data_IF_510801600023
#
_entry.id   IF_510801600023
#
_cell.length_a   1.000
_cell.length_b   1.000
_cell.length_c   1.000
_cell.angle_alpha   90.00
_cell.angle_beta   90.00
_cell.angle_gamma   90.00
#
_symmetry.space_group_name_H-M   'P 1'
#
loop_
_entity.id
_entity.type
_entity.pdbx_description
1 polymer ?
#
# COMPACT_ATOMS: atom_id res chain seq x y z
N UNK A 1 -8.54 -30.72 -20.42
CA UNK A 1 -7.09 -29.89 -19.36
C UNK A 1 -7.35 -30.74 -17.91
N UNK A 2 -8.92 -31.35 -17.60
CA UNK A 2 -8.72 -31.85 -16.56
C UNK A 2 -8.36 -33.30 -16.39
N UNK A 3 -8.55 -34.03 -17.34
CA UNK A 3 -8.00 -35.43 -17.47
C UNK A 3 -6.97 -35.99 -17.92
N UNK A 4 -5.97 -34.89 -18.09
CA UNK A 4 -4.70 -34.77 -18.30
C UNK A 4 -3.63 -34.23 -17.35
N UNK A 5 -4.73 -33.63 -16.04
CA UNK A 5 -4.03 -33.13 -14.68
C UNK A 5 -2.88 -32.06 -14.98
N UNK A 6 -3.27 -31.05 -16.07
CA UNK A 6 -2.65 -30.01 -16.31
C UNK A 6 -3.20 -28.84 -15.68
N UNK A 7 -3.53 -28.64 -14.44
CA UNK A 7 -4.32 -27.92 -13.65
C UNK A 7 -3.89 -27.39 -12.66
N UNK A 8 -3.63 -26.43 -12.09
CA UNK A 8 -2.89 -26.00 -10.59
C UNK A 8 -4.00 -25.38 -9.76
N UNK A 9 -4.08 -26.34 -8.69
CA UNK A 9 -5.31 -25.68 -7.72
C UNK A 9 -4.95 -24.15 -7.22
N UNK A 10 -6.37 -23.92 -7.39
CA UNK A 10 -6.55 -22.15 -6.67
C UNK A 10 -6.46 -22.64 -5.21
N UNK A 11 -6.03 -21.03 -4.70
CA UNK A 11 -6.17 -21.27 -2.88
C UNK A 11 -7.66 -20.53 -2.56
N UNK A 12 -8.90 -21.54 -1.78
CA UNK A 12 -9.61 -21.03 -1.74
C UNK A 12 -9.62 -20.53 -0.16
N UNK A 13 -9.74 -18.96 -0.12
CA UNK A 13 -10.29 -18.59 1.47
C UNK A 13 -11.24 -19.31 2.12
N UNK A 14 -11.15 -18.63 3.45
CA UNK A 14 -11.63 -19.44 4.49
C UNK A 14 -13.11 -18.37 4.37
N UNK A 15 -13.95 -18.59 4.65
CA UNK A 15 -15.28 -17.47 5.02
C UNK A 15 -15.03 -16.70 5.79
N UNK A 16 -14.23 -16.55 7.28
CA UNK A 16 -13.75 -15.65 7.94
C UNK A 16 -12.60 -15.00 7.28
N UNK A 17 -11.54 -15.33 6.04
CA UNK A 17 -10.55 -14.45 5.11
C UNK A 17 -11.44 -14.12 4.35
N UNK A 18 -12.36 -14.58 4.05
CA UNK A 18 -12.95 -14.05 2.74
C UNK A 18 -13.68 -12.41 3.27
N UNK A 19 -15.00 -12.57 4.59
CA UNK A 19 -15.61 -11.62 5.04
C UNK A 19 -14.19 -10.65 5.60
N UNK A 20 -13.20 -10.72 5.97
CA UNK A 20 -12.01 -9.51 6.17
C UNK A 20 -11.69 -8.74 5.01
N UNK A 21 -11.22 -9.69 3.76
CA UNK A 21 -11.08 -9.55 2.45
C UNK A 21 -11.80 -8.38 1.97
N UNK A 22 -13.44 -8.49 1.89
CA UNK A 22 -14.26 -7.75 1.42
C UNK A 22 -14.68 -6.49 1.94
N UNK A 23 -14.26 -6.50 3.52
CA UNK A 23 -14.39 -5.60 4.81
C UNK A 23 -13.00 -4.37 4.11
N UNK A 24 -12.17 -4.70 3.88
CA UNK A 24 -10.90 -4.18 3.84
C UNK A 24 -10.87 -3.85 2.36
N UNK A 25 -11.75 -4.41 1.41
CA UNK A 25 -11.96 -3.42 0.02
C UNK A 25 -12.99 -2.34 -0.20
N UNK A 26 -13.86 -2.56 1.00
CA UNK A 26 -15.33 -1.65 1.21
C UNK A 26 -14.69 -0.40 1.86
N UNK A 27 -13.73 -0.36 2.29
CA UNK A 27 -12.24 0.50 3.38
C UNK A 27 -12.26 1.13 2.42
N UNK A 28 -11.46 0.64 1.15
CA UNK A 28 -10.91 1.06 0.28
C UNK A 28 -11.53 2.16 -0.68
N UNK A 29 -12.78 1.41 -0.83
CA UNK A 29 -13.93 1.77 -2.05
C UNK A 29 -14.48 3.42 -1.47
N UNK A 30 -14.36 3.31 0.15
CA UNK A 30 -14.48 4.53 1.01
C UNK A 30 -13.39 5.75 0.63
N UNK A 31 -11.89 5.37 0.77
CA UNK A 31 -10.74 5.84 0.48
C UNK A 31 -11.21 6.86 -1.37
N UNK A 32 -11.70 5.99 -1.83
CA UNK A 32 -11.47 6.37 -3.38
C UNK A 32 -12.63 7.39 -3.34
N UNK A 33 -13.89 6.94 -3.02
CA UNK A 33 -14.89 8.24 -2.79
C UNK A 33 -14.38 9.59 -1.76
N UNK A 34 -14.03 9.58 -1.16
CA UNK A 34 -13.38 10.82 -0.26
C UNK A 34 -12.32 11.49 -1.08
N UNK A 35 -11.66 10.60 -2.24
CA UNK A 35 -10.48 11.27 -3.21
C UNK A 35 -11.32 11.67 -3.95
N UNK A 36 -12.25 11.63 -4.86
CA UNK A 36 -13.40 11.66 -5.18
C UNK A 36 -13.76 13.29 -4.43
N UNK A 37 -14.52 13.39 -3.75
CA UNK A 37 -15.05 14.72 -3.38
C UNK A 37 -13.86 15.39 -2.36
N UNK A 38 -12.63 14.66 -2.65
CA UNK A 38 -11.68 16.14 -2.28
C UNK A 38 -11.53 16.74 -3.60
N UNK A 39 -11.30 15.67 -4.79
CA UNK A 39 -11.28 16.51 -6.39
C UNK A 39 -12.49 17.39 -6.21
N UNK A 40 -13.60 17.16 -6.66
CA UNK A 40 -14.66 17.81 -6.92
C UNK A 40 -14.54 19.50 -6.03
N UNK A 41 -14.28 19.29 -4.69
CA UNK A 41 -14.04 20.65 -3.89
C UNK A 41 -12.86 21.61 -4.48
N UNK A 42 -11.96 20.77 -4.67
CA UNK A 42 -10.72 21.84 -5.35
C UNK A 42 -10.90 21.98 -7.06
N UNK A 43 -12.02 21.39 -7.91
CA UNK A 43 -12.77 21.93 -9.00
C UNK A 43 -13.91 23.01 -8.76
N UNK A 44 -14.18 22.83 -7.75
CA UNK A 44 -14.96 24.01 -7.54
C UNK A 44 -14.55 25.38 -7.22
N UNK A 45 -13.23 25.08 -5.83
CA UNK A 45 -12.30 26.41 -5.65
C UNK A 45 -12.26 27.03 -7.32
N UNK A 46 -11.29 25.80 -8.03
CA UNK A 46 -10.84 26.79 -9.00
C UNK A 46 -11.17 27.69 -9.98
N UNK A 47 -13.02 26.66 -10.39
CA UNK A 47 -13.38 26.95 -11.32
C UNK A 47 -13.93 28.70 -10.73
N UNK A 48 -14.33 28.85 -9.44
CA UNK A 48 -14.64 30.18 -8.66
C UNK A 48 -13.74 30.87 -8.51
N UNK A 49 -12.29 31.35 -8.86
CA UNK A 49 -11.07 31.80 -8.50
C UNK A 49 -10.63 31.47 -6.88
N UNK A 50 -11.09 30.33 -6.13
CA UNK A 50 -10.68 31.04 -4.68
C UNK A 50 -9.41 29.73 -4.91
N UNK A 51 -7.99 30.19 -4.54
CA UNK A 51 -6.20 29.63 -4.78
C UNK A 51 -6.01 29.44 -3.35
N UNK A 52 -6.13 28.00 -2.67
CA UNK A 52 -5.08 28.31 -1.42
C UNK A 52 -3.89 28.08 -2.00
N UNK A 53 -2.85 28.91 -1.14
CA UNK A 53 -1.45 28.65 -1.50
C UNK A 53 -0.81 27.98 -0.67
N UNK A 54 -1.31 27.18 0.31
CA UNK A 54 -0.32 26.15 0.93
C UNK A 54 -1.00 24.78 1.00
N UNK A 55 -0.62 23.91 1.94
CA UNK A 55 -0.68 21.98 1.35
C UNK A 55 -2.15 22.36 1.87
N UNK A 56 -3.05 21.86 1.05
CA UNK A 56 -4.32 20.95 0.63
C UNK A 56 -4.41 20.11 2.05
N UNK A 57 -5.92 20.12 1.94
CA UNK A 57 -6.10 18.73 3.26
C UNK A 57 -5.95 18.77 4.50
N UNK A 58 -4.97 20.28 4.72
CA UNK A 58 -4.66 20.63 5.87
C UNK A 58 -5.79 21.08 6.90
N UNK A 59 -5.44 20.88 8.35
CA UNK A 59 -6.73 21.76 9.48
C UNK A 59 -6.64 23.70 9.30
N UNK A 60 -5.28 24.09 8.23
CA UNK A 60 -5.56 24.98 7.53
C UNK A 60 -6.03 25.17 6.79
N UNK A 61 -6.32 24.46 5.32
CA UNK A 61 -6.73 24.52 4.49
C UNK A 61 -8.55 24.18 4.86
N UNK A 62 -8.80 23.35 5.83
CA UNK A 62 -10.29 23.19 5.67
C UNK A 62 -10.80 24.59 6.79
N UNK A 63 -9.85 25.26 7.72
CA UNK A 63 -10.55 26.65 7.94
C UNK A 63 -11.03 27.45 7.30
N UNK A 64 -9.65 27.34 6.10
CA UNK A 64 -10.05 28.42 5.01
C UNK A 64 -10.83 28.14 4.04
N UNK A 65 -11.60 26.84 3.77
CA UNK A 65 -12.66 26.44 3.00
C UNK A 65 -14.00 26.62 3.85
N UNK A 66 -13.93 26.43 5.05
CA UNK A 66 -15.56 27.20 5.72
C UNK A 66 -15.29 28.74 5.69
N UNK A 67 -14.30 29.75 5.72
CA UNK A 67 -14.22 30.95 5.87
C UNK A 67 -14.14 31.83 4.64
N UNK A 68 -14.63 30.93 3.33
CA UNK A 68 -14.44 31.36 1.82
C UNK A 68 -16.00 32.48 2.35
N UNK A 69 -15.49 33.34 1.65
CA UNK A 69 -16.83 34.75 1.14
C UNK A 69 -16.57 34.44 -0.09
N UNK A 70 -18.21 33.51 0.11
CA UNK A 70 -19.19 33.01 -1.41
C UNK A 70 -20.16 34.32 -1.13
N UNK A 71 -20.46 34.95 -2.16
CA UNK A 71 -21.50 36.08 -2.37
C UNK A 71 -22.92 35.56 -2.51
N UNK A 72 -22.86 34.57 -3.33
CA UNK A 72 -23.55 33.89 -4.27
C UNK A 72 -24.22 32.91 -3.34
N UNK A 73 -24.78 32.31 -2.67
CA UNK A 73 -26.07 31.36 -1.84
C UNK A 73 -25.94 30.17 -2.39
N UNK A 74 -26.33 29.80 -4.01
CA UNK A 74 -26.15 28.55 -4.38
C UNK A 74 -24.57 27.75 -4.39
N UNK A 75 -23.61 28.65 -4.40
CA UNK A 75 -22.29 28.35 -4.44
C UNK A 75 -22.23 28.04 -2.94
N UNK A 76 -22.27 28.83 -2.47
CA UNK A 76 -21.92 28.60 -0.80
C UNK A 76 -22.96 27.37 -0.03
N UNK A 77 -23.90 26.99 -0.78
CA UNK A 77 -24.74 25.74 -0.58
C UNK A 77 -24.19 24.25 -1.20
N UNK A 78 -23.78 24.87 -2.21
CA UNK A 78 -23.01 23.45 -3.01
C UNK A 78 -21.34 23.50 -2.56
N UNK A 79 -20.80 24.28 -1.70
CA UNK A 79 -19.78 23.64 -1.63
C UNK A 79 -19.76 23.37 0.35
N UNK A 80 -20.69 24.07 0.77
CA UNK A 80 -21.42 23.14 2.42
C UNK A 80 -21.72 21.73 2.13
N UNK A 81 -22.63 21.30 1.05
CA UNK A 81 -22.83 19.99 0.64
C UNK A 81 -21.42 19.24 0.30
N UNK A 82 -20.88 19.61 -0.71
CA UNK A 82 -19.45 18.93 -0.50
C UNK A 82 -18.28 19.07 0.95
N UNK A 83 -18.34 19.49 1.94
CA UNK A 83 -17.95 19.73 2.78
C UNK A 83 -18.43 18.63 3.86
N UNK A 84 -19.87 18.74 4.05
CA UNK A 84 -20.59 17.48 4.63
C UNK A 84 -20.04 16.23 4.42
N UNK A 85 -20.20 16.03 2.99
CA UNK A 85 -20.22 14.73 2.13
C UNK A 85 -18.32 13.98 2.50
N UNK A 86 -17.43 15.28 2.48
CA UNK A 86 -16.14 14.96 3.10
C UNK A 86 -15.97 14.73 4.44
N UNK A 87 -16.91 15.38 5.53
CA UNK A 87 -17.23 14.85 6.88
C UNK A 87 -17.17 13.93 7.04
N UNK A 88 -18.30 13.69 6.37
CA UNK A 88 -18.86 12.25 6.69
C UNK A 88 -18.53 11.09 6.22
N UNK A 89 -17.28 11.26 4.75
CA UNK A 89 -16.59 10.01 4.25
C UNK A 89 -15.11 10.14 5.09
N UNK A 90 -14.61 10.70 5.70
CA UNK A 90 -13.47 10.68 6.96
C UNK A 90 -14.14 9.96 8.09
N UNK A 91 -15.35 10.56 8.46
CA UNK A 91 -15.78 9.72 9.65
C UNK A 91 -15.74 8.07 9.65
N UNK A 92 -16.48 7.54 8.42
CA UNK A 92 -16.74 6.81 7.99
C UNK A 92 -15.44 5.55 8.07
N UNK A 93 -14.38 6.79 7.44
CA UNK A 93 -12.99 5.84 7.18
C UNK A 93 -12.33 5.29 8.58
N UNK A 94 -12.40 6.35 9.17
CA UNK A 94 -11.99 6.58 10.96
C UNK A 94 -12.69 5.36 11.53
N UNK A 95 -13.74 5.18 11.39
CA UNK A 95 -14.56 4.19 12.22
C UNK A 95 -14.46 2.63 11.55
N UNK A 96 -13.96 2.44 10.03
CA UNK A 96 -12.93 1.49 9.48
C UNK A 96 -11.81 0.80 9.69
N UNK A 97 -10.95 2.23 9.98
CA UNK A 97 -9.94 2.00 10.15
C UNK A 97 -9.51 1.65 11.69
N UNK A 98 -10.63 2.00 12.56
CA UNK A 98 -10.60 1.62 14.25
C UNK A 98 -10.88 0.04 14.35
N UNK A 99 -12.10 -0.55 13.20
CA UNK A 99 -12.52 -2.11 13.23
C UNK A 99 -11.57 -2.18 12.66
N UNK A 100 -10.64 -2.47 11.40
CA UNK A 100 -9.41 -3.07 10.83
C UNK A 100 -8.37 -3.78 12.06
N UNK A 101 -8.10 -2.61 12.84
CA UNK A 101 -7.09 -2.44 14.27
C UNK A 101 -7.39 -4.06 15.20
N UNK A 102 -9.37 -3.41 15.42
CA UNK A 102 -9.45 -4.74 16.46
C UNK A 102 -9.50 -6.09 15.55
N UNK A 103 -9.49 -6.43 14.62
CA UNK A 103 -9.62 -7.43 13.33
C UNK A 103 -8.59 -8.15 13.36
N UNK A 104 -6.72 -7.04 13.43
CA UNK A 104 -5.81 -7.26 13.34
C UNK A 104 -4.85 -8.04 14.57
N UNK A 105 -5.84 -7.36 15.87
CA UNK A 105 -5.54 -8.27 17.50
C UNK A 105 -5.91 -9.29 17.39
N UNK A 106 -6.79 -9.79 16.62
CA UNK A 106 -7.08 -10.97 17.25
C UNK A 106 -6.34 -12.10 16.82
N UNK A 107 -6.45 -12.98 17.81
CA UNK A 107 -5.27 -14.43 17.38
C UNK A 107 -4.69 -15.06 16.49
N UNK A 108 -6.11 -14.83 15.21
CA UNK A 108 -5.80 -15.68 13.83
C UNK A 108 -4.40 -14.49 13.31
N UNK A 109 -4.45 -13.13 13.05
CA UNK A 109 -4.21 -12.05 12.47
C UNK A 109 -2.63 -11.17 13.42
N UNK A 110 -2.18 -11.43 14.64
CA UNK A 110 -1.90 -10.46 15.50
C UNK A 110 -0.49 -10.67 15.05
N UNK A 111 -0.01 -11.71 15.04
CA UNK A 111 1.52 -12.42 14.93
C UNK A 111 1.73 -12.07 13.64
N UNK A 112 1.35 -12.40 12.83
CA UNK A 112 1.80 -12.03 11.69
C UNK A 112 1.49 -10.54 11.01
N UNK A 113 0.29 -10.29 11.62
CA UNK A 113 0.54 -8.69 11.20
C UNK A 113 1.46 -7.88 11.85
N UNK A 114 1.97 -7.87 13.03
CA UNK A 114 3.10 -7.50 13.71
C UNK A 114 4.54 -7.88 13.41
N UNK A 115 4.94 -8.96 12.58
CA UNK A 115 5.76 -9.02 11.76
C UNK A 115 5.72 -8.14 10.65
N UNK A 116 4.73 -8.02 10.11
CA UNK A 116 4.45 -7.47 8.77
C UNK A 116 4.62 -5.87 8.85
N UNK A 117 4.39 -5.20 10.21
CA UNK A 117 4.45 -3.76 10.29
C UNK A 117 6.06 -3.57 10.77
N UNK A 118 6.89 -4.48 11.00
CA UNK A 118 8.39 -4.03 10.73
C UNK A 118 8.96 -3.49 9.47
N UNK A 119 8.29 -3.26 8.41
CA UNK A 119 8.80 -2.96 7.58
C UNK A 119 8.44 -1.61 7.06
N UNK A 120 9.24 -0.56 6.77
CA UNK A 120 8.97 0.71 6.91
C UNK A 120 7.68 0.67 5.98
N UNK A 121 6.61 1.38 5.71
CA UNK A 121 5.49 2.20 4.39
C UNK A 121 4.65 0.40 4.79
N UNK A 122 4.64 -0.53 5.39
CA UNK A 122 3.24 -0.99 6.15
C UNK A 122 2.67 -1.22 7.27
N UNK A 123 1.81 -0.81 7.61
CA UNK A 123 0.50 -0.26 8.67
C UNK A 123 0.03 -1.79 8.43
N UNK A 124 -1.17 -1.62 9.60
CA UNK A 124 -1.72 -2.68 9.87
C UNK A 124 -2.70 -3.02 8.66
N UNK A 125 -3.51 -2.21 7.95
CA UNK A 125 -4.04 -1.88 6.99
C UNK A 125 -3.86 -2.93 5.80
N UNK A 126 -2.19 -2.37 5.34
CA UNK A 126 -1.71 -3.17 4.17
C UNK A 126 -0.96 -4.68 5.00
N UNK A 127 -0.95 -4.86 6.22
CA UNK A 127 -0.23 -6.06 6.60
C UNK A 127 -1.76 -6.78 6.36
N UNK A 128 -3.01 -6.40 7.04
CA UNK A 128 -4.13 -7.39 6.71
C UNK A 128 -4.67 -7.76 5.91
N UNK A 129 -4.43 -6.52 4.70
CA UNK A 129 -4.90 -7.13 3.12
C UNK A 129 -3.71 -7.81 2.49
N UNK A 130 -2.63 -7.62 3.02
CA UNK A 130 -1.67 -8.78 2.24
C UNK A 130 -1.97 -10.09 3.05
N UNK A 131 -2.26 -10.58 4.17
CA UNK A 131 -2.53 -11.80 4.72
C UNK A 131 -3.70 -12.24 3.87
N UNK A 132 -4.73 -11.90 4.00
CA UNK A 132 -6.25 -12.70 3.79
C UNK A 132 -6.06 -12.70 2.12
N UNK A 133 -5.70 -11.94 1.82
CA UNK A 133 -5.62 -11.87 0.08
C UNK A 133 -4.43 -12.81 -0.59
N UNK A 134 -3.66 -13.04 -0.09
CA UNK A 134 -2.86 -14.06 -0.40
C UNK A 134 -2.66 -15.49 0.35
N UNK A 135 -3.72 -15.55 1.53
CA UNK A 135 -4.01 -16.61 2.02
C UNK A 135 -2.42 -17.61 2.54
N UNK A 136 -2.19 -18.82 1.71
CA UNK A 136 -1.23 -19.22 2.25
C UNK A 136 0.16 -18.94 1.32
N UNK A 137 0.65 -18.25 1.78
CA UNK A 137 2.82 -17.59 1.52
C UNK A 137 3.34 -18.72 0.56
N UNK A 138 3.28 -19.86 1.62
CA UNK A 138 4.04 -21.23 1.81
C UNK A 138 3.76 -21.96 -0.31
N UNK A 139 2.44 -21.74 -0.88
CA UNK A 139 2.17 -22.06 -2.08
C UNK A 139 3.30 -21.59 -3.02
N UNK A 140 4.17 -20.26 -2.73
CA UNK A 140 5.13 -19.88 -3.78
C UNK A 140 6.80 -20.49 -3.31
N UNK A 141 7.79 -20.95 -4.22
CA UNK A 141 8.69 -21.64 -4.03
C UNK A 141 9.50 -20.88 -3.92
N UNK A 142 9.34 -19.14 -4.33
CA UNK A 142 10.18 -18.44 -4.13
C UNK A 142 9.73 -16.93 -3.91
N UNK A 143 10.55 -15.77 -3.40
CA UNK A 143 9.56 -14.30 -3.20
C UNK A 143 9.50 -14.21 -4.65
N UNK A 144 10.54 -14.45 -5.59
CA UNK A 144 10.21 -13.85 -7.19
C UNK A 144 8.81 -14.36 -7.51
N UNK A 145 8.08 -16.00 -7.46
CA UNK A 145 6.80 -16.61 -7.82
C UNK A 145 5.87 -15.45 -7.24
N UNK A 146 5.72 -15.02 -6.00
CA UNK A 146 5.19 -13.94 -5.05
C UNK A 146 4.65 -12.60 -5.89
N UNK A 147 6.23 -12.03 -6.10
CA UNK A 147 6.07 -10.88 -6.96
C UNK A 147 5.38 -10.92 -8.34
N UNK A 148 5.50 -12.08 -8.99
CA UNK A 148 5.10 -12.06 -10.35
C UNK A 148 3.46 -12.26 -10.25
N UNK A 149 3.05 -13.21 -8.95
CA UNK A 149 1.66 -13.30 -8.58
C UNK A 149 1.43 -12.18 -8.66
N UNK A 150 1.25 -11.45 -8.03
CA UNK A 150 1.22 -9.38 -7.96
C UNK A 150 1.12 -8.84 -9.70
N UNK A 151 2.13 -9.28 -10.08
CA UNK A 151 1.95 -8.59 -11.46
C UNK A 151 2.82 -7.84 -11.71
N UNK A 152 3.61 -7.51 -10.54
CA UNK A 152 4.73 -6.49 -10.16
C UNK A 152 6.89 -7.15 -11.23
N UNK A 153 6.22 -8.72 -11.66
CA UNK A 153 7.58 -8.95 -12.54
C UNK A 153 7.92 -7.85 -13.81
N UNK A 154 9.35 -7.63 -14.25
CA UNK A 154 8.94 -6.85 -15.56
C UNK A 154 8.93 -7.81 -16.45
N UNK A 155 7.65 -7.45 -17.49
CA UNK A 155 7.50 -8.10 -18.69
C UNK A 155 8.89 -8.12 -19.85
N UNK A 156 8.81 -8.70 -20.86
CA UNK A 156 9.72 -8.87 -22.11
C UNK A 156 9.10 -8.95 -23.17
N UNK A 157 9.32 -8.56 -23.92
CA UNK A 157 8.85 -8.70 -25.85
C UNK A 157 10.07 -8.64 -26.08
N UNK A 158 10.86 -9.59 -26.32
CA UNK A 158 12.23 -9.85 -27.16
C UNK A 158 12.01 -11.11 -28.13
N UNK A 159 12.51 -11.02 -29.38
CA UNK A 159 12.95 -11.90 -30.15
C UNK A 159 14.67 -11.81 -30.65
N UNK A 160 14.71 -12.93 -31.05
CA UNK A 160 16.55 -13.02 -31.08
C UNK A 160 16.96 -12.29 -30.36
N UNK A 161 17.88 -11.29 -31.19
CA UNK A 161 19.12 -10.58 -30.46
C UNK A 161 18.29 -9.00 -30.55
N UNK A 162 17.30 -9.01 -30.09
CA UNK A 162 16.54 -7.52 -30.15
C UNK A 162 16.13 -7.93 -28.17
N UNK A 163 16.01 -7.02 -27.86
CA UNK A 163 16.13 -7.22 -26.36
C UNK A 163 15.04 -5.85 -26.06
N UNK A 164 13.40 -6.13 -25.95
CA UNK A 164 12.81 -5.22 -25.63
C UNK A 164 12.28 -5.30 -24.51
N UNK A 165 12.89 -4.93 -23.16
CA UNK A 165 12.20 -4.66 -21.84
C UNK A 165 11.44 -3.88 -21.50
N UNK A 166 10.03 -4.66 -21.29
CA UNK A 166 8.50 -3.91 -20.87
C UNK A 166 8.86 -3.29 -19.03
N UNK A 167 8.08 -2.92 -18.76
CA UNK A 167 7.16 -2.53 -17.30
C UNK A 167 6.76 -3.72 -16.64
N UNK A 168 6.43 -3.33 -15.57
CA UNK A 168 5.63 -4.77 -14.68
C UNK A 168 4.25 -5.15 -15.67
N UNK A 169 4.24 -6.56 -15.72
CA UNK A 169 3.46 -7.30 -16.42
C UNK A 169 1.86 -6.52 -15.87
N UNK A 170 1.47 -6.50 -14.89
CA UNK A 170 -0.23 -5.70 -13.65
C UNK A 170 -0.80 -6.91 -14.04
N UNK A 171 -0.53 -8.58 -14.52
CA UNK A 171 -1.40 -9.31 -13.83
C UNK A 171 -1.52 -9.93 -12.63
N UNK A 172 -2.73 -10.14 -12.19
CA UNK A 172 -2.80 -11.14 -11.22
C UNK A 172 -3.22 -9.51 -10.19
N UNK A 173 -3.68 -9.84 -8.80
CA UNK A 173 -3.69 -9.13 -7.49
C UNK A 173 -3.61 -7.74 -7.61
N UNK A 174 -4.35 -6.98 -8.50
CA UNK A 174 -4.21 -5.59 -8.36
C UNK A 174 -4.53 -4.32 -6.91
N UNK A 175 -5.42 -4.88 -5.98
CA UNK A 175 -5.17 -4.52 -4.66
C UNK A 175 -4.19 -4.40 -4.18
N UNK A 176 -3.51 -5.74 -4.16
CA UNK A 176 -2.12 -6.23 -3.46
C UNK A 176 -1.08 -5.82 -4.07
N UNK A 177 -0.85 -5.37 -5.61
CA UNK A 177 0.51 -4.39 -5.96
C UNK A 177 -0.40 -3.02 -6.42
N UNK A 178 -1.36 -2.42 -5.71
CA UNK A 178 -1.36 -0.76 -5.46
C UNK A 178 -0.60 -0.86 -3.88
N UNK A 179 -1.36 -1.93 -3.03
CA UNK A 179 -0.94 -1.17 -1.69
C UNK A 179 0.69 -1.45 -1.55
N UNK A 180 1.40 -2.42 -2.12
CA UNK A 180 3.26 -2.36 -1.63
C UNK A 180 3.63 -1.42 -2.75
N UNK A 181 3.03 -0.57 -3.92
CA UNK A 181 3.82 1.12 -4.33
C UNK A 181 3.39 1.35 -3.48
N UNK A 182 2.26 1.92 -2.95
CA UNK A 182 1.77 3.00 -2.23
C UNK A 182 3.11 2.70 -0.67
N UNK A 183 3.44 1.72 0.23
CA UNK A 183 4.08 0.97 1.16
C UNK A 183 5.62 1.27 0.57
N UNK A 184 6.14 1.01 -0.63
CA UNK A 184 7.12 1.34 -1.54
C UNK A 184 7.59 3.17 -1.43
N UNK A 185 6.61 3.93 -1.60
CA UNK A 185 6.46 5.18 -1.78
C UNK A 185 6.94 5.86 -0.45
N UNK A 186 6.32 4.91 0.82
CA UNK A 186 6.91 5.56 2.52
C UNK A 186 8.08 5.07 2.37
N UNK A 187 9.07 3.84 2.15
CA UNK A 187 10.34 3.40 1.91
C UNK A 187 11.25 4.28 1.09
N UNK A 188 10.79 4.65 0.42
CA UNK A 188 11.49 5.75 -0.94
C UNK A 188 12.11 7.18 -0.54
N UNK A 189 10.68 7.78 1.36
CA UNK A 189 11.38 9.28 1.85
C UNK A 189 11.91 9.04 2.72
N UNK A 190 13.21 9.98 3.37
CA UNK A 190 14.33 10.33 4.70
C UNK A 190 15.26 9.30 3.87
N UNK A 191 16.80 9.47 4.96
CA UNK A 191 17.68 8.95 4.64
C UNK A 191 17.62 7.16 5.23
N UNK A 192 18.78 7.38 4.57
CA UNK A 192 18.99 5.61 4.42
C UNK A 192 19.59 5.10 6.17
N UNK A 193 19.09 3.80 6.48
CA UNK A 193 19.08 3.60 7.71
C UNK A 193 18.06 4.69 8.87
N UNK A 194 17.36 5.56 8.36
CA UNK A 194 16.74 6.32 9.39
C UNK A 194 15.78 5.71 9.79
N UNK A 195 15.25 5.65 11.14
CA UNK A 195 13.99 4.86 11.87
C UNK A 195 13.34 5.86 12.53
N UNK A 196 11.76 6.04 12.48
CA UNK A 196 11.03 6.94 12.99
C UNK A 196 10.60 6.57 14.53
N UNK A 197 10.39 7.43 15.04
CA UNK A 197 9.84 6.73 16.58
C UNK A 197 8.64 5.68 16.28
N UNK A 198 7.86 5.99 15.51
CA UNK A 198 6.57 5.75 14.75
C UNK A 198 7.07 4.37 14.55
N UNK A 199 8.38 3.59 13.93
CA UNK A 199 8.65 2.30 13.05
C UNK A 199 9.04 1.59 14.86
N UNK A 200 10.06 2.35 15.69
CA UNK A 200 10.41 1.99 16.46
C UNK A 200 8.94 1.06 17.51
N UNK A 201 8.32 1.70 17.78
CA UNK A 201 6.75 1.55 18.29
C UNK A 201 6.25 0.09 17.85
N UNK A 202 6.56 0.37 16.21
CA UNK A 202 5.50 -1.04 16.00
C UNK A 202 6.32 -2.15 15.75
N UNK A 203 7.81 -1.97 16.26
CA UNK A 203 8.90 -3.07 15.88
C UNK A 203 8.63 -3.72 17.37
N UNK A 204 8.57 -2.67 18.19
CA UNK A 204 8.89 -3.31 19.63
C UNK A 204 7.46 -4.65 20.17
N UNK A 205 8.15 -4.99 20.81
CA UNK A 205 7.44 -6.55 21.30
C UNK A 205 8.15 -7.75 20.14
N UNK A 206 8.73 -7.83 19.06
CA UNK A 206 9.07 -8.81 18.13
C UNK A 206 10.41 -8.95 18.45
N UNK A 207 10.27 -10.13 17.54
CA UNK A 207 11.85 -10.76 18.01
C UNK A 207 13.12 -10.42 17.36
N UNK A 208 13.79 -9.98 17.65
CA UNK A 208 15.26 -9.74 17.36
C UNK A 208 15.64 -10.10 15.52
N UNK A 209 15.46 -11.01 15.23
CA UNK A 209 15.39 -11.78 14.52
C UNK A 209 14.64 -10.72 13.36
N UNK A 210 13.77 -11.16 13.34
CA UNK A 210 12.18 -10.26 12.73
C UNK A 210 12.87 -8.42 12.33
N UNK A 211 12.61 -8.05 13.50
CA UNK A 211 13.38 -6.63 13.56
C UNK A 211 14.44 -6.68 12.44
N UNK A 212 15.79 -7.37 12.58
CA UNK A 212 16.94 -7.35 12.07
C UNK A 212 16.53 -7.67 10.55
N UNK A 213 16.23 -8.43 9.76
CA UNK A 213 15.57 -9.00 8.68
C UNK A 213 14.72 -7.79 7.88
N UNK A 214 13.88 -6.86 8.81
CA UNK A 214 13.01 -5.92 8.34
C UNK A 214 13.98 -4.64 8.25
N UNK A 215 14.89 -4.30 9.20
CA UNK A 215 15.78 -2.88 8.84
C UNK A 215 16.76 -3.36 7.55
N UNK A 216 17.30 -4.78 7.70
CA UNK A 216 17.67 -4.96 6.53
C UNK A 216 17.12 -4.54 4.84
N UNK A 217 15.57 -5.18 5.12
CA UNK A 217 14.87 -4.47 4.16
C UNK A 217 14.88 -3.22 4.17
N UNK A 218 14.65 -2.63 4.95
CA UNK A 218 14.27 -1.14 4.75
C UNK A 218 15.39 -0.51 4.13
N UNK A 219 16.77 -0.73 4.93
CA UNK A 219 17.87 -0.35 4.49
C UNK A 219 18.10 -0.27 2.81
N UNK A 220 18.35 -1.93 2.74
CA UNK A 220 18.48 -2.40 1.34
C UNK A 220 17.68 -1.67 0.49
N UNK A 221 16.18 -1.33 0.57
CA UNK A 221 15.45 -0.90 -0.42
C UNK A 221 15.59 0.57 -0.36
N UNK A 222 15.52 1.46 0.16
CA UNK A 222 16.24 2.71 0.26
C UNK A 222 17.31 3.11 -0.46
N UNK A 223 18.55 2.11 -0.06
CA UNK A 223 19.78 2.68 -0.80
C UNK A 223 19.39 2.22 -2.42
N UNK A 224 18.94 1.03 -2.42
CA UNK A 224 18.38 0.68 -4.27
C UNK A 224 17.72 1.77 -5.23
N UNK A 225 16.26 2.38 -4.27
CA UNK A 225 15.83 3.39 -4.65
C UNK A 225 16.80 4.86 -4.91
N UNK A 226 17.57 4.98 -4.36
CA UNK A 226 18.38 6.08 -4.11
C UNK A 226 19.42 6.10 -5.38
N UNK A 227 20.22 4.91 -5.73
CA UNK A 227 20.77 4.27 -6.56
C UNK A 227 20.25 4.54 -8.05
N UNK A 228 18.71 4.11 -7.92
CA UNK A 228 17.76 3.94 -9.27
C UNK A 228 17.70 5.65 -9.93
N UNK A 229 17.44 6.78 -9.00
CA UNK A 229 17.40 7.68 -9.35
C UNK A 229 18.78 8.38 -9.73
N UNK A 230 19.75 7.99 -8.69
CA UNK A 230 20.95 8.72 -9.57
C UNK A 230 21.26 8.24 -10.88
N UNK A 231 21.19 6.71 -11.12
CA UNK A 231 21.43 7.00 -12.42
C UNK A 231 20.08 7.03 -13.72
N UNK A 232 19.78 8.62 -13.31
CA UNK A 232 18.35 8.71 -14.19
C UNK A 232 17.26 7.72 -15.00
N UNK A 233 16.74 6.96 -13.42
CA UNK A 233 15.28 6.29 -13.52
C UNK A 233 14.25 6.96 -13.35
N UNK A 234 13.00 6.78 -13.87
CA UNK A 234 11.76 7.85 -13.49
C UNK A 234 11.13 7.03 -12.38
N UNK A 235 11.19 8.41 -11.84
CA UNK A 235 10.43 7.81 -10.14
C UNK A 235 9.89 6.77 -10.09
N UNK A 236 8.90 6.77 -10.53
CA UNK A 236 7.58 5.49 -10.80
C UNK A 236 7.98 4.27 -10.97
N UNK A 237 9.29 4.30 -12.28
CA UNK A 237 9.70 3.37 -12.44
C UNK A 237 10.19 2.55 -11.64
N UNK A 238 11.44 3.19 -10.43
CA UNK A 238 11.98 2.47 -9.44
C UNK A 238 11.61 2.42 -8.41
N UNK A 239 9.87 3.35 -7.71
CA UNK A 239 9.46 2.50 -6.88
C UNK A 239 8.64 1.13 -7.08
N UNK A 240 8.13 1.09 -8.67
CA UNK A 240 7.87 -0.24 -9.04
C UNK A 240 8.90 -1.32 -8.34
N UNK A 241 10.02 -1.38 -8.99
CA UNK A 241 11.34 -2.17 -8.53
C UNK A 241 11.18 -2.24 -7.22
N UNK A 242 11.20 -1.31 -6.05
CA UNK A 242 11.20 -1.70 -4.82
C UNK A 242 9.96 -2.06 -4.45
N UNK A 243 8.89 -1.99 -5.26
CA UNK A 243 7.60 -2.91 -4.74
C UNK A 243 8.09 -4.52 -4.76
N UNK A 244 8.16 -4.62 -6.03
CA UNK A 244 8.80 -5.81 -6.21
C UNK A 244 9.73 -6.39 -5.40
N UNK A 245 10.85 -6.09 -5.08
CA UNK A 245 11.06 -6.79 -4.05
C UNK A 245 11.01 -6.48 -2.25
N UNK A 246 10.03 -5.49 -2.08
CA UNK A 246 9.47 -5.39 -0.77
C UNK A 246 8.47 -6.50 -0.99
N UNK A 247 7.73 -6.96 -2.33
CA UNK A 247 7.22 -7.83 -2.05
C UNK A 247 7.85 -9.56 -1.87
N UNK A 248 9.08 -9.97 -2.34
CA UNK A 248 10.00 -10.90 -1.92
C UNK A 248 10.32 -10.72 -0.45
N UNK A 249 10.20 -9.62 0.43
CA UNK A 249 11.07 -9.63 2.00
C UNK A 249 9.74 -9.53 2.46
N UNK A 250 8.46 -9.40 2.28
CA UNK A 250 7.19 -9.99 3.04
C UNK A 250 6.95 -11.42 2.67
N UNK A 251 7.19 -11.69 1.36
CA UNK A 251 7.19 -13.54 1.05
C UNK A 251 7.83 -14.09 2.32
N UNK A 252 9.47 -13.45 2.30
CA UNK A 252 10.47 -14.49 3.34
C UNK A 252 9.95 -14.42 4.58
N UNK A 253 9.73 -12.94 5.22
CA UNK A 253 8.98 -12.92 6.73
C UNK A 253 7.63 -13.96 6.87
N UNK A 254 7.05 -14.04 5.96
CA UNK A 254 5.77 -14.90 5.75
C UNK A 254 6.04 -16.64 6.00
N UNK A 255 6.71 -16.46 5.29
CA UNK A 255 7.54 -18.08 5.19
C UNK A 255 8.80 -18.69 6.26
N UNK A 256 8.94 -17.84 6.97
CA UNK A 256 9.72 -17.67 8.02
C UNK A 256 11.47 -18.04 7.16
N UNK A 257 11.61 -17.85 5.92
CA UNK A 257 12.92 -17.38 5.22
C UNK A 257 13.60 -16.21 5.70
N UNK A 258 13.83 -15.90 6.93
CA UNK A 258 14.28 -14.76 7.40
C UNK A 258 15.98 -14.96 7.50
N UNK A 259 16.47 -15.93 7.60
CA UNK A 259 17.68 -16.48 7.64
C UNK A 259 18.90 -15.64 6.53
N UNK A 260 19.54 -14.59 7.46
CA UNK A 260 20.51 -14.02 6.70
C UNK A 260 21.73 -14.66 6.27
N UNK A 261 21.29 -15.14 5.06
CA UNK A 261 22.88 -15.96 4.36
C UNK A 261 24.32 -14.30 4.74
N UNK A 262 25.06 -14.83 5.43
CA UNK A 262 26.20 -13.91 5.45
C UNK A 262 25.85 -13.27 3.78
N UNK A 263 26.60 -12.12 3.88
CA UNK A 263 27.43 -11.97 2.58
C UNK A 263 28.71 -11.76 2.31
#
# INVERSE_FOLDING_TARGET
CLSYGGYHAVYIPTEADDSVKEYLRMRNDHKLALKKIKQQINAFCIRHGFCYDGTKWTLAHLKWLKKLEITNELYRETLDEYMGSYEEQEAKIERYDKRIKEIAEQTKYQDKVKKLECFLGIKTHTALSLIVETGDFKRFAKGNQYASYLGLAPGENSSSDSIHRLGITKAGNSHLRQLLIEASGGICKGAVGHKSKELRARQNGNKAEVIAYADKANTRLRSRYYKFIRHGKKRNVAVAAIARELACFVWGMMTDNIEMKAA
#
